data_IF_510617787527
#
_entry.id   IF_510617787527
#
_cell.length_a   1.000
_cell.length_b   1.000
_cell.length_c   1.000
_cell.angle_alpha   90.00
_cell.angle_beta   90.00
_cell.angle_gamma   90.00
#
_symmetry.space_group_name_H-M   'P 1'
#
loop_
_entity.id
_entity.type
_entity.pdbx_description
1 polymer ?
#
# COMPACT_ATOMS: atom_id res chain seq x y z
N UNK A 1 -11.14 16.09 21.83
CA UNK A 1 -10.14 17.05 21.51
C UNK A 1 -9.01 16.61 20.58
N UNK A 2 -8.78 16.36 19.37
CA UNK A 2 -7.74 16.08 18.67
C UNK A 2 -6.75 16.76 18.74
N UNK A 3 -6.38 17.67 19.69
CA UNK A 3 -5.64 19.19 20.06
C UNK A 3 -3.98 17.81 20.78
N UNK A 4 -4.44 17.43 21.40
CA UNK A 4 -3.61 16.57 22.50
C UNK A 4 -2.92 15.45 21.93
N UNK A 5 -3.37 14.85 20.94
CA UNK A 5 -2.95 13.85 20.77
C UNK A 5 -1.29 13.13 19.94
N UNK A 6 -0.68 13.17 21.28
CA UNK A 6 0.71 13.15 21.02
C UNK A 6 1.22 12.06 20.07
N UNK A 7 0.55 10.89 20.19
CA UNK A 7 0.22 9.49 19.02
C UNK A 7 -0.85 8.84 18.88
N UNK A 8 -1.33 8.96 17.31
CA UNK A 8 -1.73 7.76 17.24
C UNK A 8 -1.84 6.58 17.77
N UNK A 9 -2.69 5.80 18.60
CA UNK A 9 -2.37 4.33 19.23
C UNK A 9 -2.20 3.67 18.13
N UNK A 10 -1.42 2.66 18.12
CA UNK A 10 -1.60 1.13 17.64
C UNK A 10 -2.60 0.59 17.46
N UNK A 11 -3.72 0.77 17.88
CA UNK A 11 -4.99 -0.29 17.74
C UNK A 11 -5.74 0.48 16.91
N UNK A 12 -5.36 2.01 16.81
CA UNK A 12 -6.00 3.08 16.04
C UNK A 12 -6.44 2.96 14.60
N UNK A 13 -7.61 2.13 13.85
CA UNK A 13 -7.57 2.66 12.60
C UNK A 13 -7.35 3.39 11.53
N UNK A 14 -7.00 4.92 12.32
CA UNK A 14 -6.30 5.83 11.82
C UNK A 14 -4.73 5.57 11.39
N UNK A 15 -4.59 4.69 12.18
CA UNK A 15 -2.91 4.15 11.46
C UNK A 15 -2.48 3.95 10.68
N UNK A 16 -3.78 2.74 10.07
CA UNK A 16 -3.68 1.96 8.70
C UNK A 16 -3.23 3.17 7.64
N UNK A 17 -4.83 4.23 8.03
CA UNK A 17 -4.89 5.31 6.75
C UNK A 17 -3.52 5.89 6.90
N UNK A 18 -2.96 6.36 7.65
CA UNK A 18 -1.54 6.87 7.78
C UNK A 18 -0.69 5.83 7.05
N UNK A 19 -0.65 5.01 7.25
CA UNK A 19 0.37 4.10 5.79
C UNK A 19 0.54 3.88 4.79
N UNK A 20 -1.42 4.04 4.44
CA UNK A 20 -1.46 3.78 3.31
C UNK A 20 -1.19 5.21 2.59
N UNK A 21 -1.70 6.26 3.13
CA UNK A 21 -1.60 7.90 2.66
C UNK A 21 0.00 7.94 2.40
N UNK A 22 1.35 7.19 3.00
CA UNK A 22 2.48 7.04 2.87
C UNK A 22 2.32 6.44 1.33
N UNK A 23 2.24 4.97 1.24
CA UNK A 23 2.20 4.46 0.29
C UNK A 23 1.61 5.31 -0.92
N UNK A 24 0.53 5.53 -0.84
CA UNK A 24 -0.59 6.19 -2.46
C UNK A 24 0.62 7.38 -2.46
N UNK A 25 1.30 8.15 -2.15
CA UNK A 25 2.32 9.13 -1.65
C UNK A 25 3.04 8.75 -2.79
N UNK A 26 3.91 7.52 -2.50
CA UNK A 26 5.47 7.17 -3.09
C UNK A 26 4.99 6.46 -4.18
N UNK A 27 3.87 5.91 -4.16
CA UNK A 27 4.10 5.07 -5.98
C UNK A 27 2.72 5.56 -6.74
N UNK A 28 1.39 5.75 -5.83
CA UNK A 28 0.23 6.57 -6.88
C UNK A 28 0.93 7.63 -7.85
N UNK A 29 0.38 7.35 -9.00
CA UNK A 29 0.21 8.90 -10.08
C UNK A 29 -1.03 9.40 -9.94
N UNK A 30 -1.00 10.57 -10.20
CA UNK A 30 -1.86 11.56 -10.30
C UNK A 30 -3.12 10.88 -11.05
N UNK A 31 -4.45 10.67 -9.98
CA UNK A 31 -5.52 10.53 -11.07
C UNK A 31 -5.81 11.00 -12.39
N UNK A 32 -5.66 12.63 -13.01
CA UNK A 32 -5.34 13.36 -13.82
C UNK A 32 -4.29 12.58 -14.91
N UNK A 33 -3.42 11.34 -14.79
CA UNK A 33 -2.61 11.53 -15.11
C UNK A 33 -2.18 9.83 -15.52
N UNK A 34 -3.35 9.33 -14.71
CA UNK A 34 -3.61 7.77 -14.73
C UNK A 34 -5.24 7.10 -14.91
N UNK A 35 -5.22 6.57 -16.32
CA UNK A 35 -6.65 5.58 -15.86
C UNK A 35 -6.96 4.40 -15.32
N UNK A 36 -5.54 3.90 -14.40
CA UNK A 36 -6.11 2.95 -13.54
C UNK A 36 -6.59 3.74 -11.89
N UNK A 37 -7.14 2.79 -11.49
CA UNK A 37 -7.88 3.28 -10.29
C UNK A 37 -6.57 3.28 -9.15
N UNK A 38 -6.65 3.70 -7.74
CA UNK A 38 -5.37 3.67 -7.00
C UNK A 38 -5.45 2.42 -6.29
N UNK A 39 -6.14 1.50 -6.36
CA UNK A 39 -6.02 -0.06 -5.96
C UNK A 39 -5.04 -0.68 -7.18
N UNK A 40 -5.37 -0.74 -8.43
CA UNK A 40 -4.72 -1.49 -9.09
C UNK A 40 -3.15 -0.92 -9.70
N UNK A 41 -3.25 0.51 -9.21
CA UNK A 41 -2.41 0.84 -9.57
C UNK A 41 -1.17 0.39 -8.14
N UNK A 42 -1.75 0.58 -6.79
CA UNK A 42 -1.17 -0.04 -5.62
C UNK A 42 -0.32 -1.80 -5.73
N UNK A 43 -1.76 -2.71 -6.44
CA UNK A 43 -1.21 -3.98 -6.90
C UNK A 43 -0.07 -3.90 -7.60
N UNK A 44 -0.15 -3.18 -8.93
CA UNK A 44 1.42 -3.38 -10.13
C UNK A 44 2.46 -2.75 -9.28
N UNK A 45 2.15 -1.80 -8.56
CA UNK A 45 3.48 -0.92 -8.73
C UNK A 45 4.20 -1.41 -7.34
N UNK A 46 3.64 -1.48 -6.50
CA UNK A 46 3.92 -2.38 -5.02
C UNK A 46 4.58 -3.82 -5.27
N UNK A 47 3.71 -4.68 -6.11
CA UNK A 47 4.68 -5.59 -6.83
C UNK A 47 6.08 -5.70 -7.20
N UNK A 48 6.33 -4.86 -8.51
CA UNK A 48 7.11 -4.28 -8.88
C UNK A 48 8.32 -4.07 -8.16
N UNK A 49 7.74 -3.31 -7.14
CA UNK A 49 8.96 -2.83 -5.96
C UNK A 49 9.52 -3.82 -5.16
N UNK A 50 8.63 -4.83 -4.84
CA UNK A 50 8.91 -5.88 -3.86
C UNK A 50 9.72 -6.35 -4.46
N UNK A 51 9.96 -6.99 -6.01
CA UNK A 51 10.59 -7.57 -6.64
C UNK A 51 12.19 -6.84 -7.03
N UNK A 52 12.30 -5.47 -6.42
CA UNK A 52 13.42 -4.66 -6.36
C UNK A 52 13.54 -4.53 -5.06
N UNK A 53 13.05 -4.33 -4.28
CA UNK A 53 13.54 -4.90 -2.31
C UNK A 53 14.90 -5.58 -2.12
N UNK A 54 16.09 -5.43 -1.96
CA UNK A 54 16.74 -5.86 -0.87
C UNK A 54 16.17 -7.40 -0.51
N UNK A 55 15.10 -7.03 -0.27
CA UNK A 55 15.01 -8.70 0.38
C UNK A 55 13.69 -8.55 0.41
N UNK A 56 13.06 -9.61 -0.73
CA UNK A 56 11.41 -9.62 -1.34
C UNK A 56 10.47 -9.62 -0.01
N UNK A 57 9.70 -9.05 0.01
CA UNK A 57 8.58 -9.14 1.27
C UNK A 57 8.06 -11.00 1.07
N UNK A 58 8.05 -11.68 1.87
CA UNK A 58 7.46 -13.11 1.97
C UNK A 58 5.92 -12.90 2.45
N UNK A 59 4.99 -12.72 2.19
CA UNK A 59 3.65 -13.23 2.42
C UNK A 59 3.73 -14.03 3.37
N UNK A 60 4.06 -15.18 3.49
CA UNK A 60 3.61 -16.36 4.54
C UNK A 60 4.52 -16.09 6.07
N UNK A 61 5.74 -15.08 5.65
CA UNK A 61 5.99 -14.87 7.08
C UNK A 61 5.24 -13.75 7.86
N UNK A 62 3.99 -13.18 6.83
CA UNK A 62 3.33 -11.98 7.61
C UNK A 62 1.96 -12.82 7.86
N UNK A 63 1.67 -13.14 7.30
CA UNK A 63 -0.11 -13.70 6.68
C UNK A 63 0.12 -15.23 6.98
N UNK A 64 -1.19 -16.07 7.41
CA UNK A 64 -1.30 -17.82 7.07
C UNK A 64 -2.20 -17.64 5.95
N UNK A 65 -1.47 -17.82 5.06
CA UNK A 65 -2.33 -17.64 3.50
C UNK A 65 -1.73 -18.99 2.90
N UNK A 66 -2.93 -19.28 1.52
CA UNK A 66 -2.92 -20.63 0.95
C UNK A 66 -1.48 -20.48 -0.02
N UNK A 67 -1.02 -21.43 -0.18
CA UNK A 67 0.84 -20.88 -1.24
C UNK A 67 0.72 -20.31 -2.35
N UNK A 68 -0.82 -20.14 -3.13
CA UNK A 68 -0.74 -19.89 -4.30
C UNK A 68 -1.11 -18.12 -4.09
N UNK A 69 -1.35 -17.58 -2.91
CA UNK A 69 -2.01 -16.44 -3.13
C UNK A 69 -0.92 -15.04 -3.64
N UNK A 70 -1.41 -14.51 -4.67
CA UNK A 70 -0.32 -13.69 -4.98
C UNK A 70 -0.35 -12.39 -4.37
N UNK A 71 0.79 -12.08 -4.30
CA UNK A 71 1.29 -10.07 -3.49
C UNK A 71 0.26 -9.08 -3.76
N UNK A 72 0.02 -9.08 -5.37
CA UNK A 72 -1.02 -8.15 -5.73
C UNK A 72 -2.80 -8.62 -4.84
N UNK A 73 -2.69 -9.87 -4.54
CA UNK A 73 -3.71 -9.88 -4.39
C UNK A 73 -4.04 -9.51 -2.77
N UNK A 74 -3.06 -9.71 -1.97
CA UNK A 74 -2.78 -9.45 -0.36
C UNK A 74 -2.67 -7.64 -0.84
N UNK A 75 -2.57 -6.96 -1.60
CA UNK A 75 -2.75 -5.55 -1.83
C UNK A 75 -3.85 -5.38 -1.96
N UNK A 76 -4.53 -5.90 -2.92
CA UNK A 76 -6.04 -5.81 -2.99
C UNK A 76 -7.13 -5.56 -1.29
N UNK A 77 -6.47 -6.53 -0.59
CA UNK A 77 -7.19 -6.95 0.43
C UNK A 77 -7.29 -6.26 1.56
N UNK A 78 -5.66 -5.80 1.53
CA UNK A 78 -5.48 -4.56 2.06
C UNK A 78 -6.40 -2.94 1.88
N UNK A 79 -6.04 -2.36 0.73
CA UNK A 79 -7.14 -1.45 0.17
C UNK A 79 -8.34 -1.61 0.40
N UNK A 80 -9.10 -2.98 0.52
CA UNK A 80 -10.48 -3.14 0.94
C UNK A 80 -10.13 -2.88 2.41
N UNK A 81 -9.36 -3.37 3.31
CA UNK A 81 -9.69 -2.96 4.10
C UNK A 81 -9.43 -1.50 4.89
N UNK A 82 -8.46 -0.91 4.17
CA UNK A 82 -8.35 0.19 4.42
C UNK A 82 -9.69 1.33 4.04
N UNK A 83 -10.69 0.78 2.93
CA UNK A 83 -11.10 1.44 2.13
C UNK A 83 -12.34 1.12 3.17
N UNK A 84 -12.96 0.32 3.56
CA UNK A 84 -13.53 -0.10 4.90
C UNK A 84 -14.00 0.52 6.09
N UNK A 85 -12.57 1.09 6.52
CA UNK A 85 -12.20 2.11 7.61
C UNK A 85 -12.68 3.77 6.65
N UNK A 86 -11.95 3.98 5.56
CA UNK A 86 -11.97 5.07 5.64
C UNK A 86 -13.66 5.55 5.37
N UNK A 87 -14.60 4.53 4.87
CA UNK A 87 -15.60 4.88 4.50
C UNK A 87 -16.74 4.09 6.35
N UNK A 88 -16.22 4.39 7.20
CA UNK A 88 -16.88 3.70 8.04
C UNK A 88 -17.59 1.84 8.27
N UNK A 89 -17.46 1.43 7.07
CA UNK A 89 -17.65 0.26 6.84
C UNK A 89 -17.25 -0.79 8.34
N UNK A 90 -18.69 -1.86 8.49
CA UNK A 90 -17.78 -3.30 9.36
C UNK A 90 -16.77 -4.12 8.48
N UNK A 91 -15.81 -4.28 8.98
CA UNK A 91 -14.58 -4.88 9.07
C UNK A 91 -14.84 -6.25 9.18
N UNK A 92 -14.31 -7.09 8.18
CA UNK A 92 -14.88 -8.60 8.20
C UNK A 92 -13.49 -9.31 8.47
N UNK A 93 -12.85 -9.92 9.03
CA UNK A 93 -11.39 -10.53 8.75
C UNK A 93 -12.14 -12.29 9.26
N UNK A 94 -13.64 -12.78 9.32
CA UNK A 94 -13.99 -13.93 8.93
C UNK A 94 -14.15 -14.30 7.68
N UNK A 95 -14.84 -13.42 7.00
CA UNK A 95 -14.51 -13.67 5.85
C UNK A 95 -13.76 -13.27 4.19
N UNK A 96 -14.05 -11.81 3.87
CA UNK A 96 -13.69 -10.88 2.90
C UNK A 96 -11.87 -10.92 3.33
N UNK A 97 -11.88 -10.49 4.53
CA UNK A 97 -10.22 -10.29 4.56
C UNK A 97 -9.65 -11.70 5.85
N UNK A 98 -10.28 -12.94 5.12
CA UNK A 98 -9.55 -13.57 6.59
C UNK A 98 -8.47 -13.81 6.38
N UNK A 99 -7.53 -13.56 4.86
CA UNK A 99 -6.02 -14.05 4.71
C UNK A 99 -4.84 -12.79 5.75
N UNK A 100 -5.80 -11.97 6.07
CA UNK A 100 -5.02 -10.63 6.77
C UNK A 100 -5.20 -10.78 8.20
N UNK A 101 -6.13 -11.78 8.87
CA UNK A 101 -6.39 -11.93 9.82
C UNK A 101 -6.77 -11.16 11.27
N UNK A 102 -6.59 -10.20 11.11
CA UNK A 102 -6.70 -8.96 12.13
C UNK A 102 -5.71 -7.57 12.12
N UNK A 103 -6.51 -6.51 12.89
CA UNK A 103 -5.79 -5.01 12.64
C UNK A 103 -4.05 -5.46 12.61
N UNK A 104 -3.90 -5.91 14.15
CA UNK A 104 -2.40 -6.15 14.21
C UNK A 104 -1.11 -6.70 13.22
N UNK A 105 -1.65 -7.59 12.58
CA UNK A 105 -1.11 -8.18 11.46
C UNK A 105 -0.94 -7.45 10.27
N UNK A 106 -1.64 -6.90 10.02
CA UNK A 106 -2.27 -5.48 8.98
C UNK A 106 -1.24 -4.54 9.26
N UNK A 107 -1.28 -4.47 10.51
CA UNK A 107 -0.54 -2.32 11.20
C UNK A 107 1.12 -3.13 10.39
N UNK A 108 1.17 -4.16 10.99
CA UNK A 108 2.65 -5.27 11.28
C UNK A 108 3.35 -5.08 9.31
N UNK A 109 2.41 -5.67 8.78
CA UNK A 109 3.05 -5.99 7.78
C UNK A 109 3.15 -4.74 6.74
N UNK A 110 1.93 -4.08 7.04
CA UNK A 110 2.05 -2.22 6.25
C UNK A 110 3.33 -1.60 6.80
N UNK A 111 3.53 -1.65 8.05
CA UNK A 111 4.34 -0.74 8.95
C UNK A 111 6.07 -1.47 7.96
N UNK A 112 6.09 -2.99 7.73
CA UNK A 112 7.34 -3.40 7.35
C UNK A 112 7.28 -3.04 5.41
N UNK A 113 5.93 -2.92 5.65
CA UNK A 113 6.14 -2.28 3.07
C UNK A 113 6.08 -0.68 3.00
N UNK A 114 5.92 -0.11 3.94
CA UNK A 114 6.10 1.63 4.17
C UNK A 114 7.87 1.69 4.28
N UNK A 115 8.39 1.14 5.26
CA UNK A 115 9.28 1.23 5.56
C UNK A 115 10.75 0.63 3.91
N UNK A 116 10.24 0.01 3.40
CA UNK A 116 11.12 -0.90 2.32
C UNK A 116 10.59 0.17 1.14
N UNK A 117 9.86 0.92 0.95
CA UNK A 117 9.11 1.67 0.22
C UNK A 117 10.17 2.56 0.48
N UNK A 118 10.26 3.01 1.50
CA UNK A 118 10.90 4.23 1.90
C UNK A 118 12.50 4.15 1.74
N UNK A 119 13.02 3.00 2.29
CA UNK A 119 14.24 2.46 1.70
C UNK A 119 14.74 2.29 0.39
N UNK A 120 13.81 1.95 -0.25
CA UNK A 120 13.46 1.98 -1.97
C UNK A 120 13.85 3.38 -2.54
N UNK A 121 13.10 4.14 -2.02
CA UNK A 121 13.16 5.62 -2.33
C UNK A 121 14.22 6.62 -2.38
N UNK A 122 15.13 6.13 -1.11
CA UNK A 122 16.88 6.23 -1.23
C UNK A 122 17.77 5.58 -1.82
N UNK A 123 17.35 4.57 -2.46
CA UNK A 123 18.55 3.49 -3.03
C UNK A 123 18.13 3.85 -5.01
N UNK A 124 17.12 4.01 -5.04
CA UNK A 124 16.26 3.87 -6.69
C UNK A 124 15.62 5.64 -6.85
N UNK A 125 15.82 6.52 -6.15
CA UNK A 125 15.17 7.74 -6.07
C UNK A 125 14.16 8.12 -7.67
N UNK A 126 14.93 8.03 -8.29
CA UNK A 126 14.63 8.25 -10.14
C UNK A 126 13.39 6.94 -10.14
N UNK A 127 13.44 5.95 -10.15
CA UNK A 127 12.33 4.69 -9.96
C UNK A 127 11.44 5.35 -9.37
N UNK A 128 11.06 5.59 -8.03
CA UNK A 128 9.97 6.31 -7.12
C UNK A 128 9.48 7.59 -8.47
N UNK A 129 10.30 8.22 -8.92
CA UNK A 129 9.37 9.51 -9.47
C UNK A 129 8.91 9.09 -10.10
N UNK A 130 9.69 8.31 -11.18
CA UNK A 130 8.60 7.09 -12.72
C UNK A 130 7.31 7.10 -12.21
N UNK A 131 7.67 5.87 -11.31
CA UNK A 131 6.55 5.46 -10.52
C UNK A 131 6.05 6.04 -10.59
N UNK A 132 5.46 8.18 -9.70
CA UNK A 132 4.44 8.48 -9.56
C UNK A 132 4.21 9.54 -10.58
N UNK A 133 5.60 9.17 -11.72
CA UNK A 133 5.23 10.45 -13.06
C UNK A 133 5.00 9.82 -14.35
N UNK A 134 4.88 8.39 -14.29
CA UNK A 134 4.33 7.26 -15.53
C UNK A 134 3.20 7.90 -15.75
N UNK A 135 2.85 9.13 -17.16
CA UNK A 135 2.54 9.32 -17.71
C UNK A 135 2.83 10.76 -18.59
N UNK A 136 3.63 11.61 -17.88
CA UNK A 136 4.44 13.16 -18.66
C UNK A 136 4.89 13.44 -19.67
N UNK A 137 5.76 11.92 -20.03
CA UNK A 137 6.53 11.65 -21.11
C UNK A 137 5.98 11.91 -22.17
N UNK A 138 4.80 11.23 -22.65
CA UNK A 138 4.00 10.76 -23.75
C UNK A 138 3.15 12.80 -24.15
N UNK A 139 3.27 13.76 -23.25
CA UNK A 139 2.63 15.06 -23.48
C UNK A 139 3.59 16.28 -24.48
N UNK A 140 5.07 15.42 -24.26
CA UNK A 140 6.15 16.41 -24.85
C UNK A 140 6.16 16.24 -26.48
N UNK A 141 5.52 14.66 -27.11
CA UNK A 141 5.94 14.36 -28.32
C UNK A 141 4.12 14.64 -28.94
N UNK A 142 3.68 15.77 -29.05
CA UNK A 142 2.85 16.43 -30.16
C UNK A 142 3.26 17.82 -30.46
N UNK A 143 4.29 18.54 -30.80
CA UNK A 143 4.49 19.28 -31.79
C UNK A 143 4.44 19.25 -32.84
#
# INVERSE_FOLDING_TARGET
>A
DFTNIFEISKKSPFRIIGLFSILEHLVTTNPLFSDKSINKQLQSKLNLLNNRFKNKIDIKQHFKVHPEISFEKIIEKLYTYRSDIAHGNNVDFEDKLKELNNHDKVQSFLTVLVKECIKQSLIEPQLINNLRMLNLQVAKVQK
#
